data_IF_177015831187
#
_entry.id   IF_177015831187
#
_cell.length_a   1.000
_cell.length_b   1.000
_cell.length_c   1.000
_cell.angle_alpha   90.00
_cell.angle_beta   90.00
_cell.angle_gamma   90.00
#
_symmetry.space_group_name_H-M   'P 1'
#
loop_
_entity.id
_entity.type
_entity.pdbx_description
1 polymer ?
#
# COMPACT_ATOMS: atom_id res chain seq x y z
N UNK A 1 2.39 -2.75 7.17
CA UNK A 1 0.65 -2.73 7.36
C UNK A 1 0.53 -1.76 6.07
N UNK A 2 -0.46 -2.41 4.85
CA UNK A 2 -0.60 -1.35 4.00
C UNK A 2 -2.51 -0.95 4.34
N UNK A 3 -2.57 0.11 3.81
CA UNK A 3 -3.94 0.70 3.70
C UNK A 3 -4.52 1.13 2.58
N UNK A 4 -5.71 0.81 2.06
CA UNK A 4 -6.31 1.34 1.13
C UNK A 4 -7.00 2.55 0.66
N UNK A 5 -7.16 3.53 -0.07
CA UNK A 5 -7.96 4.72 0.03
C UNK A 5 -9.47 4.75 0.97
N UNK A 6 -9.99 3.38 0.31
CA UNK A 6 -11.08 3.38 1.24
C UNK A 6 -11.05 3.78 2.79
N UNK A 7 -10.12 2.88 3.62
CA UNK A 7 -9.71 2.81 4.71
C UNK A 7 -9.14 4.33 5.69
N UNK A 8 -9.15 5.54 4.32
CA UNK A 8 -8.44 6.51 4.48
C UNK A 8 -9.93 7.37 3.86
N UNK A 9 -10.46 7.33 3.62
CA UNK A 9 -11.87 8.08 3.10
C UNK A 9 -11.75 9.35 3.45
N UNK A 10 -12.03 9.61 5.11
CA UNK A 10 -12.72 10.77 5.90
C UNK A 10 -11.43 10.71 6.97
N UNK A 11 -11.42 12.44 7.23
CA UNK A 11 -10.97 12.37 8.43
C UNK A 11 -10.81 11.81 9.42
N UNK A 12 -12.23 11.01 9.76
CA UNK A 12 -12.22 10.19 11.49
C UNK A 12 -11.66 8.70 11.17
N UNK A 13 -11.24 8.33 9.68
CA UNK A 13 -10.50 7.12 9.41
C UNK A 13 -8.69 7.23 10.14
N UNK A 14 -8.22 8.70 9.71
CA UNK A 14 -6.81 8.64 10.37
C UNK A 14 -6.97 8.82 11.87
N UNK A 15 -7.85 8.87 12.85
CA UNK A 15 -7.92 8.76 14.01
C UNK A 15 -8.23 7.63 14.19
N UNK A 16 -9.04 6.56 13.76
CA UNK A 16 -9.16 4.85 14.02
C UNK A 16 -7.53 4.45 13.34
N UNK A 17 -7.19 4.54 12.88
CA UNK A 17 -5.90 4.58 11.82
C UNK A 17 -4.95 4.09 13.21
N UNK A 18 -4.97 5.39 13.54
CA UNK A 18 -3.71 5.85 14.28
C UNK A 18 -3.85 5.08 15.70
N UNK A 19 -5.37 4.76 16.07
CA UNK A 19 -5.59 4.12 16.98
C UNK A 19 -5.32 2.93 16.89
N UNK A 20 -5.29 1.90 15.58
CA UNK A 20 -4.98 1.04 15.64
C UNK A 20 -3.40 0.54 15.19
N UNK A 21 -2.99 1.48 14.83
CA UNK A 21 -1.27 1.54 14.87
C UNK A 21 -0.86 1.56 15.97
N UNK A 22 -1.38 2.22 17.29
CA UNK A 22 -1.24 2.33 18.40
C UNK A 22 -1.58 0.65 19.13
N UNK A 23 -2.33 0.09 18.89
CA UNK A 23 -2.57 -1.35 19.42
C UNK A 23 -1.45 -2.52 18.81
N UNK A 24 -1.44 -2.33 17.90
CA UNK A 24 -0.28 -2.95 17.12
C UNK A 24 1.50 -2.65 17.45
N UNK A 25 1.81 -1.44 17.88
CA UNK A 25 2.92 -1.35 18.60
C UNK A 25 3.05 -2.16 19.93
N UNK A 26 1.45 -2.73 20.45
CA UNK A 26 1.68 -3.32 21.71
C UNK A 26 2.03 -4.77 21.46
N UNK A 27 2.37 -5.06 20.14
CA UNK A 27 2.36 -6.48 19.71
C UNK A 27 3.98 -6.41 18.79
N UNK A 28 4.61 -5.44 18.78
CA UNK A 28 5.75 -5.37 17.83
C UNK A 28 6.46 -3.78 18.08
N UNK A 29 7.49 -4.21 17.69
CA UNK A 29 8.27 -2.92 18.43
C UNK A 29 8.84 -1.93 16.95
N UNK A 30 8.69 -2.45 15.64
CA UNK A 30 9.00 -1.99 14.46
C UNK A 30 7.88 -1.75 13.92
N UNK A 31 6.97 -0.67 12.75
CA UNK A 31 5.76 -0.32 12.03
C UNK A 31 6.09 -0.05 11.34
N UNK A 32 6.25 -0.21 9.65
CA UNK A 32 6.21 0.56 8.67
C UNK A 32 4.97 0.24 7.95
N UNK A 33 4.08 1.32 7.61
CA UNK A 33 2.76 1.42 7.17
C UNK A 33 3.12 2.11 6.00
N UNK A 34 2.43 1.54 4.57
CA UNK A 34 2.14 2.01 3.16
C UNK A 34 0.78 2.36 2.97
N UNK A 35 0.61 3.80 2.28
CA UNK A 35 -0.90 4.20 2.47
C UNK A 35 -1.26 4.82 0.92
N UNK A 36 -1.96 4.84 0.36
CA UNK A 36 -2.56 5.24 -0.89
C UNK A 36 -3.11 6.15 -1.05
N UNK A 37 -3.61 7.08 -1.67
CA UNK A 37 -4.07 8.59 -1.73
C UNK A 37 -5.60 8.16 -1.17
N UNK A 38 -6.66 9.45 -0.39
CA UNK A 38 -7.39 9.08 0.49
C UNK A 38 -8.82 9.24 -0.85
N UNK A 39 -9.44 8.06 -0.72
CA UNK A 39 -11.23 7.98 -1.32
C UNK A 39 -10.57 7.80 -2.66
N UNK A 40 -11.39 9.03 -3.49
CA UNK A 40 -11.00 9.35 -5.25
C UNK A 40 -10.05 10.31 -5.55
N UNK A 41 -9.07 10.54 -4.48
CA UNK A 41 -8.23 12.05 -5.27
C UNK A 41 -7.45 11.82 -6.25
N UNK A 42 -6.95 10.08 -6.59
CA UNK A 42 -6.19 10.25 -7.64
C UNK A 42 -7.09 10.13 -8.86
N UNK A 43 -8.54 9.77 -8.81
CA UNK A 43 -9.29 9.72 -10.16
C UNK A 43 -9.68 11.63 -10.06
N UNK A 44 -9.79 12.18 -9.18
CA UNK A 44 -10.22 13.81 -8.95
C UNK A 44 -8.91 14.31 -10.05
N UNK A 45 -7.63 14.15 -9.82
CA UNK A 45 -6.65 14.35 -10.14
C UNK A 45 -6.45 14.26 -11.49
N UNK A 46 -6.51 13.21 -11.97
CA UNK A 46 -6.53 12.75 -13.13
C UNK A 46 -7.85 13.46 -14.28
N UNK A 47 -9.10 13.32 -13.52
CA UNK A 47 -10.13 14.31 -14.16
C UNK A 47 -9.17 15.71 -14.37
N UNK A 48 -9.00 16.26 -13.80
CA UNK A 48 -8.31 17.44 -13.31
C UNK A 48 -7.71 18.17 -14.50
N UNK A 49 -6.20 16.65 -14.97
CA UNK A 49 -5.08 16.73 -15.72
C UNK A 49 -5.96 16.83 -17.01
N UNK A 50 -6.98 15.80 -17.44
CA UNK A 50 -7.84 15.37 -18.60
C UNK A 50 -8.35 16.63 -19.20
N UNK A 51 -8.99 17.49 -18.23
CA UNK A 51 -9.94 18.66 -18.38
C UNK A 51 -8.07 19.93 -19.14
N UNK A 52 -7.59 19.92 -18.47
CA UNK A 52 -6.58 20.88 -19.14
C UNK A 52 -5.94 20.54 -20.19
N UNK A 53 -5.58 19.01 -20.39
CA UNK A 53 -5.00 18.52 -21.68
C UNK A 53 -5.33 16.81 -21.98
N UNK A 54 -6.20 16.71 -22.79
CA UNK A 54 -6.68 15.28 -22.84
C UNK A 54 -5.73 14.01 -23.48
N UNK A 55 -4.45 14.52 -23.13
CA UNK A 55 -3.45 13.71 -23.24
C UNK A 55 -1.93 13.74 -22.94
N UNK A 56 -2.07 14.42 -21.31
CA UNK A 56 -1.15 14.87 -20.93
C UNK A 56 0.47 14.62 -20.57
N UNK A 57 1.12 14.98 -20.84
CA UNK A 57 2.72 14.20 -20.49
C UNK A 57 2.98 13.66 -19.40
N UNK A 58 3.25 12.17 -19.57
CA UNK A 58 3.19 11.07 -18.43
C UNK A 58 3.75 11.44 -17.40
N UNK A 59 4.96 12.06 -17.75
CA UNK A 59 6.13 12.77 -16.73
C UNK A 59 5.09 13.74 -15.85
N UNK A 60 4.24 14.93 -16.37
CA UNK A 60 3.21 15.32 -15.32
C UNK A 60 2.61 14.87 -14.60
N UNK A 61 1.81 13.85 -15.50
CA UNK A 61 1.10 13.07 -14.04
C UNK A 61 1.30 12.36 -13.28
N UNK A 62 2.50 11.98 -13.37
CA UNK A 62 3.35 10.89 -12.37
C UNK A 62 3.67 11.70 -11.21
N UNK A 63 3.90 13.34 -11.50
CA UNK A 63 4.07 14.07 -10.67
C UNK A 63 3.17 14.96 -10.01
N UNK A 64 1.55 14.90 -10.73
CA UNK A 64 0.36 15.13 -10.40
C UNK A 64 -0.16 14.21 -9.37
N UNK A 65 -0.39 13.11 -9.81
CA UNK A 65 -0.81 12.11 -8.79
C UNK A 65 -0.27 11.44 -8.04
N UNK A 66 1.29 11.54 -7.83
CA UNK A 66 2.11 11.56 -6.36
C UNK A 66 1.42 12.17 -5.25
N UNK A 67 0.83 13.57 -5.58
CA UNK A 67 0.53 14.35 -4.30
C UNK A 67 -0.45 13.43 -3.62
N UNK A 68 -2.03 12.61 -4.20
CA UNK A 68 -2.25 12.08 -3.11
C UNK A 68 -1.90 11.22 -1.87
N UNK A 69 -1.31 9.97 -2.14
CA UNK A 69 -0.40 9.55 -1.12
C UNK A 69 0.18 10.33 -0.44
N UNK A 70 1.09 11.93 -0.66
CA UNK A 70 1.79 12.85 0.41
C UNK A 70 0.95 13.16 1.01
N UNK A 71 -0.43 13.67 0.86
CA UNK A 71 -1.53 14.06 1.66
C UNK A 71 -1.73 12.73 2.38
N UNK A 72 -2.38 12.00 2.27
CA UNK A 72 -2.91 10.78 3.19
C UNK A 72 -1.28 10.34 4.34
N UNK A 73 0.06 10.39 3.77
CA UNK A 73 0.97 9.94 4.58
C UNK A 73 1.16 11.06 5.88
N UNK A 74 1.26 12.42 5.32
CA UNK A 74 1.37 13.29 6.43
C UNK A 74 0.08 13.55 7.24
N UNK A 75 -0.96 13.31 6.67
CA UNK A 75 -2.06 13.63 7.52
C UNK A 75 -1.93 12.61 8.83
N UNK A 76 -1.72 11.12 8.24
CA UNK A 76 -1.42 10.03 8.86
C UNK A 76 -0.41 10.67 10.23
N UNK A 77 0.61 10.39 10.03
CA UNK A 77 1.53 11.06 10.53
C UNK A 77 1.30 11.85 11.72
N UNK A 78 0.52 12.84 11.73
CA UNK A 78 -0.01 14.05 12.42
C UNK A 78 -0.87 13.44 13.46
N UNK A 79 -1.94 12.68 13.21
CA UNK A 79 -2.67 11.77 13.69
C UNK A 79 -1.99 10.73 15.01
N UNK A 80 -1.05 10.30 14.20
CA UNK A 80 -0.08 9.56 15.23
C UNK A 80 0.21 10.44 16.17
N UNK A 81 0.94 11.29 15.83
CA UNK A 81 1.48 12.79 16.90
C UNK A 81 0.95 13.21 18.04
N UNK A 82 -0.09 13.35 17.57
CA UNK A 82 -1.44 13.56 18.81
C UNK A 82 -1.91 12.67 19.69
N UNK A 83 -1.45 11.36 19.58
CA UNK A 83 -1.42 10.54 20.24
C UNK A 83 -0.23 10.29 20.84
N UNK A 84 0.65 10.96 20.95
CA UNK A 84 2.06 11.00 21.29
C UNK A 84 2.97 9.87 20.71
N UNK A 85 2.95 9.42 19.58
CA UNK A 85 3.73 8.26 18.96
C UNK A 85 4.42 8.95 17.97
N UNK A 86 5.41 9.47 17.71
CA UNK A 86 6.55 9.58 17.50
C UNK A 86 6.66 8.83 15.74
N UNK A 87 6.15 9.68 15.08
CA UNK A 87 5.65 8.53 13.48
C UNK A 87 6.48 9.78 12.28
N UNK A 88 7.44 9.09 11.96
CA UNK A 88 7.66 10.21 10.04
C UNK A 88 7.31 9.88 9.07
N UNK A 89 6.75 10.26 8.34
CA UNK A 89 6.79 9.89 6.35
C UNK A 89 7.57 9.97 5.84
N UNK A 90 7.49 9.41 4.57
CA UNK A 90 8.45 9.51 3.12
C UNK A 90 7.87 9.05 1.96
N UNK A 91 8.21 10.12 1.21
CA UNK A 91 7.54 9.97 -0.10
C UNK A 91 8.21 8.09 -0.75
N UNK A 92 7.88 7.85 -1.97
CA UNK A 92 8.89 6.83 -2.43
C UNK A 92 10.07 7.02 -2.88
N UNK A 93 10.25 8.27 -2.96
CA UNK A 93 11.97 8.51 -3.79
C UNK A 93 12.37 8.63 -2.07
N UNK A 94 12.28 9.14 -1.02
CA UNK A 94 12.66 9.30 0.07
C UNK A 94 12.76 7.86 1.03
N UNK A 95 11.88 7.13 0.39
CA UNK A 95 11.90 5.37 1.04
C UNK A 95 12.83 4.92 0.22
N UNK A 96 13.61 4.95 -0.70
CA UNK A 96 14.83 4.43 -1.42
C UNK A 96 14.44 3.29 -2.64
N UNK A 97 12.66 3.62 -3.09
CA UNK A 97 12.36 2.91 -3.99
C UNK A 97 12.44 3.33 -5.43
N UNK A 98 13.85 2.91 -5.81
CA UNK A 98 14.12 3.33 -7.07
C UNK A 98 13.40 2.32 -7.89
N UNK A 99 13.23 3.15 -9.33
CA UNK A 99 12.56 2.69 -10.49
C UNK A 99 12.88 2.89 -11.86
N UNK A 100 12.58 2.13 -12.91
CA UNK A 100 12.87 2.36 -14.36
C UNK A 100 12.45 3.79 -14.88
N UNK A 101 12.62 4.35 -16.09
CA UNK A 101 12.24 5.69 -16.37
C UNK A 101 11.09 5.54 -16.90
N UNK A 102 9.96 4.48 -17.28
CA UNK A 102 8.75 4.29 -17.66
C UNK A 102 7.68 4.86 -16.96
N UNK A 103 7.06 6.58 -16.92
CA UNK A 103 6.24 7.07 -16.54
C UNK A 103 4.96 6.60 -16.60
N UNK A 104 3.97 6.21 -15.08
CA UNK A 104 2.97 5.66 -15.28
C UNK A 104 2.35 4.26 -14.89
N UNK A 105 3.93 3.29 -15.56
CA UNK A 105 4.00 1.89 -15.70
C UNK A 105 5.13 1.27 -15.10
N UNK A 106 5.85 2.50 -14.33
CA UNK A 106 7.60 2.41 -13.91
C UNK A 106 7.26 1.21 -13.06
N UNK A 107 8.48 0.24 -13.50
CA UNK A 107 8.85 -0.94 -12.71
C UNK A 107 10.24 -0.92 -11.26
N UNK A 108 10.20 -1.47 -10.11
CA UNK A 108 10.86 -1.23 -9.17
C UNK A 108 11.61 -2.03 -9.53
N UNK A 109 13.39 -1.31 -9.72
CA UNK A 109 14.58 -2.27 -9.62
C UNK A 109 15.08 -2.77 -8.55
N UNK A 110 14.85 -1.86 -7.34
CA UNK A 110 15.84 -1.96 -5.99
C UNK A 110 15.09 -0.88 -5.02
N UNK A 111 15.19 -1.71 -3.91
CA UNK A 111 14.40 -0.89 -2.94
C UNK A 111 16.01 -0.53 -1.61
N UNK A 112 16.03 0.15 -1.84
CA UNK A 112 17.44 1.08 -0.77
C UNK A 112 16.65 1.63 0.78
N UNK A 113 16.32 0.88 1.55
CA UNK A 113 14.94 1.53 2.56
C UNK A 113 16.49 2.14 3.69
N UNK A 114 17.45 2.89 3.38
CA UNK A 114 18.01 3.14 4.74
C UNK A 114 17.97 4.45 5.80
N UNK A 115 16.68 5.02 4.66
CA UNK A 115 16.21 6.01 5.93
C UNK A 115 15.28 5.60 6.62
N UNK A 116 13.95 4.34 5.91
CA UNK A 116 13.64 3.39 6.95
C UNK A 116 13.97 3.22 8.48
N UNK A 117 15.19 1.76 7.95
CA UNK A 117 15.75 1.35 8.78
C UNK A 117 16.14 2.49 9.97
N UNK A 118 16.92 4.08 9.75
CA UNK A 118 17.27 4.48 10.59
C UNK A 118 15.84 5.18 11.56
N UNK A 119 15.07 5.16 10.88
CA UNK A 119 13.59 5.71 11.65
C UNK A 119 13.05 4.74 12.62
N UNK A 120 13.43 3.49 11.85
CA UNK A 120 12.98 1.86 13.11
C UNK A 120 13.75 2.24 13.41
N UNK A 121 15.03 2.43 14.01
CA UNK A 121 16.14 2.19 15.02
C UNK A 121 16.10 3.25 16.11
N UNK A 122 15.33 4.38 15.22
CA UNK A 122 14.87 5.72 16.61
C UNK A 122 13.45 5.03 17.40
N UNK A 123 13.19 3.90 17.00
CA UNK A 123 11.76 3.69 17.41
C UNK A 123 10.35 4.59 16.76
N UNK A 124 10.60 4.66 15.44
CA UNK A 124 9.46 5.31 15.12
C UNK A 124 8.50 4.50 14.39
N UNK A 125 6.88 4.86 14.72
CA UNK A 125 6.48 4.34 13.43
C UNK A 125 7.03 5.41 11.58
N UNK A 126 7.41 4.28 10.93
CA UNK A 126 7.81 4.64 9.62
C UNK A 126 6.29 4.84 8.66
N UNK A 127 5.57 5.64 7.81
CA UNK A 127 4.20 5.81 6.71
C UNK A 127 5.37 6.18 5.40
N UNK A 128 4.80 5.55 4.60
CA UNK A 128 5.42 5.36 3.52
C UNK A 128 4.26 5.78 2.09
N UNK A 129 4.22 7.02 1.50
CA UNK A 129 3.46 7.24 0.12
C UNK A 129 3.83 5.94 -0.90
N UNK A 130 3.12 4.96 -1.22
CA UNK A 130 3.05 4.08 -1.60
C UNK A 130 2.76 4.62 -3.19
N UNK A 131 2.26 3.94 -4.27
CA UNK A 131 2.54 3.54 -5.66
C UNK A 131 3.85 4.96 -6.33
N UNK A 132 4.37 5.32 -5.70
CA UNK A 132 5.68 5.81 -6.43
C UNK A 132 6.81 5.41 -5.69
N UNK A 133 7.86 6.02 -6.43
CA UNK A 133 9.81 5.94 -6.67
C UNK A 133 9.99 6.93 -7.27
N UNK A 134 11.56 6.57 -7.39
CA UNK A 134 12.27 7.49 -7.92
C UNK A 134 12.96 6.67 -9.35
N UNK A 135 13.15 7.51 -10.07
CA UNK A 135 13.84 6.86 -11.83
C UNK A 135 15.49 6.69 -11.55
N UNK A 136 15.85 6.44 -12.16
CA UNK A 136 17.24 6.52 -11.99
C UNK A 136 17.74 7.95 -12.67
N UNK A 137 17.08 8.65 -13.18
CA UNK A 137 17.16 9.87 -13.44
C UNK A 137 17.25 10.86 -12.68
N UNK A 138 16.13 10.66 -11.28
CA UNK A 138 15.79 11.13 -10.09
C UNK A 138 14.14 11.86 -10.31
N UNK A 139 13.52 11.21 -11.43
CA UNK A 139 12.38 11.82 -11.61
C UNK A 139 11.33 10.74 -10.87
N UNK A 140 10.08 12.02 -10.54
CA UNK A 140 8.84 11.10 -10.16
C UNK A 140 8.83 10.12 -10.90
N UNK A 141 8.22 8.83 -10.09
CA UNK A 141 7.42 7.96 -11.31
C UNK A 141 6.50 7.30 -10.75
N UNK A 142 5.49 6.51 -11.36
CA UNK A 142 4.26 5.61 -10.91
C UNK A 142 4.51 4.08 -11.27
N UNK A 143 3.95 3.10 -10.31
CA UNK A 143 3.89 2.15 -10.54
C UNK A 143 2.80 1.47 -11.41
N UNK A 144 2.30 1.88 -11.93
CA UNK A 144 0.86 1.42 -12.16
C UNK A 144 -0.46 1.38 -11.47
N UNK A 145 -1.22 0.25 -11.98
CA UNK A 145 -2.47 -0.30 -11.07
C UNK A 145 -1.96 -1.23 -10.09
N UNK A 146 -2.49 -0.63 -8.61
CA UNK A 146 -1.91 -1.63 -7.94
C UNK A 146 -0.43 -1.36 -7.04
N UNK A 147 -0.05 -0.18 -7.37
CA UNK A 147 1.08 0.28 -7.36
C UNK A 147 1.61 0.35 -6.08
N UNK A 148 0.26 0.27 -4.58
CA UNK A 148 0.59 0.65 -3.38
C UNK A 148 0.71 -0.82 -3.03
N UNK A 149 0.02 -1.37 -3.50
CA UNK A 149 0.23 -3.03 -3.00
C UNK A 149 1.48 -3.11 -3.11
N UNK A 150 1.86 -3.54 -4.25
CA UNK A 150 3.68 -3.61 -5.15
C UNK A 150 5.10 -2.86 -3.76
N UNK A 151 4.38 -1.85 -3.79
CA UNK A 151 5.35 -1.22 -2.95
C UNK A 151 4.98 -1.49 -1.31
N UNK A 152 4.48 -2.26 -0.59
CA UNK A 152 4.65 -2.97 0.43
C UNK A 152 5.09 -3.98 0.54
N UNK A 153 4.80 -4.61 -0.53
CA UNK A 153 5.54 -6.30 -0.98
C UNK A 153 7.23 -5.83 -1.16
N UNK A 154 7.51 -5.19 -1.69
CA UNK A 154 8.77 -4.58 -2.09
C UNK A 154 9.56 -3.59 -0.79
N UNK A 155 8.87 -3.03 -0.02
CA UNK A 155 9.23 -2.30 1.29
C UNK A 155 9.84 -3.86 2.01
N UNK A 156 8.78 -4.72 2.35
CA UNK A 156 8.89 -6.13 3.44
C UNK A 156 10.03 -7.01 2.88
N UNK A 157 10.36 -7.21 1.67
CA UNK A 157 11.41 -7.90 1.33
C UNK A 157 12.98 -7.18 1.61
N UNK A 158 12.95 -6.22 1.28
CA UNK A 158 13.90 -5.09 1.52
C UNK A 158 14.60 -4.43 2.79
N UNK A 159 13.23 -5.11 3.78
CA UNK A 159 13.46 -4.93 5.02
C UNK A 159 13.41 -6.40 5.93
N UNK A 160 14.02 -7.43 5.12
CA UNK A 160 13.54 -8.83 5.94
C UNK A 160 12.18 -9.07 6.79
N UNK A 161 11.15 -8.53 6.36
CA UNK A 161 9.53 -8.64 6.95
C UNK A 161 9.35 -10.25 6.36
N UNK A 162 8.70 -10.86 7.10
CA UNK A 162 8.15 -11.93 6.78
C UNK A 162 6.62 -12.43 6.01
N UNK A 163 6.20 -10.60 6.13
CA UNK A 163 4.59 -10.44 6.01
C UNK A 163 3.86 -8.84 5.88
N UNK A 164 3.43 -9.11 5.25
CA UNK A 164 2.44 -8.04 5.11
C UNK A 164 1.10 -8.15 4.92
N UNK A 165 0.47 -7.18 5.83
CA UNK A 165 -0.93 -7.01 6.41
C UNK A 165 -1.59 -6.34 5.12
N UNK A 166 -2.93 -6.37 4.73
CA UNK A 166 -3.46 -5.28 3.42
C UNK A 166 -4.50 -5.68 3.87
N UNK A 167 -5.14 -4.07 4.72
CA UNK A 167 -6.17 -3.55 5.24
C UNK A 167 -7.10 -3.14 4.29
N UNK A 168 -8.05 -3.78 3.48
CA UNK A 168 -8.62 -3.68 2.27
C UNK A 168 -10.28 -3.53 2.94
N UNK A 169 -11.45 -3.26 1.92
CA UNK A 169 -12.57 -3.15 2.33
C UNK A 169 -13.61 -4.10 1.62
N UNK A 170 -12.85 -5.28 2.04
CA UNK A 170 -13.64 -6.45 1.82
C UNK A 170 -13.22 -7.43 3.17
N UNK A 171 -13.82 -8.55 3.52
CA UNK A 171 -13.63 -9.54 4.63
C UNK A 171 -12.52 -10.44 4.19
N UNK A 172 -11.85 -10.98 2.88
CA UNK A 172 -11.03 -11.85 3.15
C UNK A 172 -11.32 -11.56 1.12
N UNK A 173 -10.69 -13.23 1.03
CA UNK A 173 -10.94 -13.34 -0.68
C UNK A 173 -11.92 -14.58 -0.53
N UNK A 174 -13.03 -14.77 -1.42
CA UNK A 174 -13.98 -15.72 -1.85
C UNK A 174 -13.75 -16.25 -2.91
N UNK A 175 -14.36 -16.96 -3.87
CA UNK A 175 -14.77 -17.47 -5.11
C UNK A 175 -14.71 -16.32 -6.12
N UNK A 176 -15.69 -16.10 -5.39
CA UNK A 176 -16.08 -14.49 -6.42
C UNK A 176 -16.03 -13.02 -5.53
N UNK A 177 -15.54 -12.09 -6.26
CA UNK A 177 -15.28 -10.51 -5.42
C UNK A 177 -16.41 -10.70 -4.10
N UNK A 178 -16.29 -10.49 -3.03
CA UNK A 178 -16.86 -9.78 -1.68
C UNK A 178 -17.98 -8.57 -1.89
N UNK A 179 -17.53 -7.85 -2.67
CA UNK A 179 -18.06 -6.54 -2.75
C UNK A 179 -19.50 -6.71 -3.62
N UNK A 180 -19.48 -7.83 -4.85
CA UNK A 180 -20.21 -7.68 -5.46
C UNK A 180 -20.90 -9.56 -4.98
N UNK A 181 -20.54 -9.97 -4.34
CA UNK A 181 -21.21 -11.04 -4.01
C UNK A 181 -21.05 -11.24 -2.88
N UNK A 182 -21.77 -10.69 -1.58
CA UNK A 182 -21.67 -10.51 -0.19
C UNK A 182 -21.64 -12.29 0.51
N UNK A 183 -22.46 -13.27 -0.21
CA UNK A 183 -22.75 -14.20 0.04
C UNK A 183 -21.40 -15.45 0.02
N UNK A 184 -20.23 -14.84 -0.78
CA UNK A 184 -19.08 -15.36 -1.22
C UNK A 184 -18.65 -15.93 0.16
N UNK A 185 -18.57 -17.49 0.10
CA UNK A 185 -17.46 -18.19 1.46
C UNK A 185 -16.22 -17.70 1.52
N UNK A 186 -15.26 -16.49 2.46
CA UNK A 186 -14.40 -16.22 2.65
C UNK A 186 -13.35 -17.52 2.57
N UNK A 187 -12.18 -18.17 2.06
CA UNK A 187 -10.81 -18.59 2.11
C UNK A 187 -10.14 -17.72 3.33
N UNK A 188 -10.05 -19.05 4.42
CA UNK A 188 -8.77 -18.98 5.71
C UNK A 188 -7.71 -18.68 5.61
N UNK A 189 -7.32 -19.53 4.33
CA UNK A 189 -6.11 -19.72 4.05
C UNK A 189 -6.44 -20.34 2.39
N UNK A 190 -4.84 -19.67 1.79
CA UNK A 190 -5.07 -19.61 0.32
C UNK A 190 -3.06 -19.68 0.00
N UNK A 191 -2.80 -20.79 -1.08
CA UNK A 191 -1.39 -20.57 -1.63
C UNK A 191 -1.45 -19.68 -2.69
N UNK A 192 -0.33 -19.06 -2.92
CA UNK A 192 -0.51 -18.59 -4.09
C UNK A 192 -1.00 -18.81 -5.37
N UNK A 193 -0.69 -19.77 -5.76
CA UNK A 193 -1.45 -20.49 -7.16
C UNK A 193 -2.86 -20.21 -6.99
N UNK A 194 -3.64 -20.59 -5.95
CA UNK A 194 -5.14 -20.63 -5.91
C UNK A 194 -5.73 -19.18 -5.77
N UNK A 195 -4.76 -18.53 -5.06
CA UNK A 195 -4.90 -16.83 -5.19
C UNK A 195 -4.91 -16.35 -6.58
N UNK A 196 -3.69 -16.37 -7.15
CA UNK A 196 -3.77 -15.84 -9.15
C UNK A 196 -4.97 -16.57 -9.70
N UNK A 197 -5.18 -17.90 -9.54
CA UNK A 197 -6.51 -17.94 -10.30
C UNK A 197 -7.48 -17.52 -10.01
N UNK A 198 -7.93 -16.98 -8.98
CA UNK A 198 -9.23 -16.32 -8.37
C UNK A 198 -9.32 -15.13 -8.45
N UNK A 199 -8.26 -14.22 -8.28
CA UNK A 199 -7.63 -13.37 -8.89
C UNK A 199 -7.69 -13.06 -10.91
N UNK A 200 -7.34 -13.75 -11.50
CA UNK A 200 -7.32 -13.79 -12.69
C UNK A 200 -8.60 -13.59 -13.18
N UNK A 201 -9.57 -14.53 -12.23
CA UNK A 201 -11.64 -14.66 -13.00
C UNK A 201 -12.35 -13.84 -12.30
N UNK A 202 -11.38 -12.70 -11.94
CA UNK A 202 -11.94 -11.43 -11.79
C UNK A 202 -12.24 -11.25 -10.29
N UNK A 203 -11.63 -11.43 -8.78
CA UNK A 203 -11.27 -11.38 -7.58
C UNK A 203 -10.53 -10.21 -7.43
N UNK A 204 -10.46 -8.98 -8.33
CA UNK A 204 -9.47 -8.24 -8.07
C UNK A 204 -9.37 -7.28 -6.58
N UNK A 205 -8.68 -8.18 -5.38
CA UNK A 205 -8.58 -7.87 -4.27
C UNK A 205 -7.09 -7.56 -4.00
N UNK A 206 -6.20 -8.03 -4.85
CA UNK A 206 -4.51 -7.57 -4.98
C UNK A 206 -4.51 -7.82 -5.91
N UNK A 207 -3.36 -6.79 -6.57
CA UNK A 207 -3.07 -6.70 -7.83
C UNK A 207 -1.81 -8.11 -8.11
N UNK A 208 -2.34 -8.93 -9.66
CA UNK A 208 -1.46 -9.50 -9.41
C UNK A 208 0.45 -9.76 -9.96
N UNK A 209 1.07 -8.18 -10.16
CA UNK A 209 2.15 -8.08 -9.77
C UNK A 209 2.60 -7.96 -8.52
N UNK A 210 1.66 -7.75 -7.56
CA UNK A 210 1.87 -7.55 -6.03
C UNK A 210 2.13 -9.35 -5.20
N UNK A 211 1.41 -9.70 -6.28
CA UNK A 211 1.16 -11.63 -5.62
C UNK A 211 2.62 -12.17 -6.20
N UNK A 212 2.60 -11.92 -6.82
CA UNK A 212 3.76 -12.58 -7.95
C UNK A 212 5.17 -12.28 -6.98
N UNK A 213 5.27 -10.71 -7.12
CA UNK A 213 6.86 -10.47 -5.99
C UNK A 213 6.53 -10.90 -5.04
N UNK A 214 5.43 -11.38 -4.47
CA UNK A 214 5.35 -11.80 -3.06
C UNK A 214 5.79 -13.31 -2.89
N UNK A 215 5.11 -13.86 -4.06
CA UNK A 215 5.11 -15.24 -4.07
C UNK A 215 6.79 -15.72 -3.88
N UNK A 216 7.15 -15.06 -5.53
CA UNK A 216 8.89 -15.23 -5.50
C UNK A 216 10.05 -15.18 -4.28
N UNK A 217 9.15 -14.20 -3.24
CA UNK A 217 10.28 -14.02 -2.39
C UNK A 217 9.61 -14.60 -0.79
N UNK A 218 8.54 -15.25 -0.93
CA UNK A 218 8.28 -16.13 -0.03
C UNK A 218 7.08 -14.90 1.22
N UNK A 219 6.86 -14.08 0.96
CA UNK A 219 6.21 -12.82 2.16
C UNK A 219 5.14 -13.72 2.25
N UNK A 220 4.61 -13.80 3.31
CA UNK A 220 3.11 -13.81 3.51
C UNK A 220 2.03 -12.78 3.70
N UNK A 221 0.89 -13.12 2.95
CA UNK A 221 0.59 -11.79 2.71
C UNK A 221 -1.04 -11.86 3.92
N UNK A 222 -1.45 -10.95 4.82
CA UNK A 222 -3.03 -11.14 5.31
C UNK A 222 -4.01 -10.10 4.77
N UNK A 223 -4.95 -10.74 4.28
CA UNK A 223 -6.56 -9.43 3.85
C UNK A 223 -6.91 -9.74 4.90
N UNK A 224 -6.96 -8.32 5.45
CA UNK A 224 -7.83 -7.66 6.82
C UNK A 224 -9.06 -6.56 6.09
N UNK A 225 -10.09 -7.23 6.93
CA UNK A 225 -10.83 -6.29 7.02
C UNK A 225 -10.64 -4.64 7.70
N UNK A 226 -10.69 -3.82 6.89
CA UNK A 226 -10.23 -2.43 7.68
C UNK A 226 -11.32 -2.09 8.68
N UNK A 227 -12.53 -2.62 8.85
CA UNK A 227 -13.56 -2.20 10.18
C UNK A 227 -13.70 -3.51 10.92
N UNK A 228 -12.61 -4.61 10.94
CA UNK A 228 -12.67 -5.73 11.78
C UNK A 228 -11.51 -5.69 11.75
N UNK A 229 -10.06 -4.76 12.04
CA UNK A 229 -8.74 -4.91 11.98
C UNK A 229 -8.01 -5.59 12.90
N UNK A 230 -8.68 -6.80 13.74
CA UNK A 230 -7.94 -7.29 14.46
C UNK A 230 -8.22 -9.25 13.94
N UNK A 231 -9.59 -8.85 13.02
CA UNK A 231 -9.57 -10.19 12.41
C UNK A 231 -8.88 -10.60 11.18
N UNK A 232 -8.03 -11.98 11.19
CA UNK A 232 -7.36 -12.30 9.54
C UNK A 232 -8.68 -12.83 9.00
N UNK A 233 -8.64 -11.91 7.68
CA UNK A 233 -9.60 -13.13 6.90
C UNK A 233 -9.24 -13.50 5.98
N UNK A 234 -8.14 -14.03 4.87
CA UNK A 234 -7.37 -14.84 4.33
C UNK A 234 -5.63 -14.62 4.49
N UNK A 235 -5.22 -15.33 4.35
CA UNK A 235 -3.87 -15.54 4.80
C UNK A 235 -3.04 -16.69 3.58
N UNK A 236 -2.15 -15.88 2.74
CA UNK A 236 -1.62 -15.94 1.40
C UNK A 236 -0.03 -16.59 1.77
N UNK A 237 0.06 -17.09 1.20
CA UNK A 237 1.05 -18.10 1.36
C UNK A 237 1.84 -18.95 0.63
N UNK A 238 3.53 -19.47 0.26
CA UNK A 238 3.76 -20.27 -0.76
C UNK A 238 3.65 -21.95 0.15
N UNK A 239 3.19 -22.81 -0.73
CA UNK A 239 3.46 -24.12 -0.41
C UNK A 239 4.51 -24.80 0.36
#
# INVERSE_FOLDING_TARGET
>A
MKFGGAAMANSDCFSKLATLIKTRLKKTSQIVVVVSAMGTTTDELMDLANIIHPNPPKREQDMLISVGERVSMALLAMALDLRGIDAISFTGSQSGIITTNEHSEARILEVRPERIKRALAEKKVVIVAGFQGVSIEKEITTLGRGGSDTSAVALAIALGSQKVEFYKDVPGIGENNPKTHPETEIFSDLTYEKTLTIVGEGAEILHHQCLELAKEHGIILEIRPFYEPERVGTTIYTS
#
